data_IF_303025960442
#
_entry.id   IF_303025960442
#
_cell.length_a   1.000
_cell.length_b   1.000
_cell.length_c   1.000
_cell.angle_alpha   90.00
_cell.angle_beta   90.00
_cell.angle_gamma   90.00
#
_symmetry.space_group_name_H-M   'P 1'
#
loop_
_entity.id
_entity.type
_entity.pdbx_description
1 polymer ?
#
# COMPACT_ATOMS: atom_id res chain seq x y z
N UNK A 1 5.14 10.97 25.23
CA UNK A 1 5.23 10.53 23.95
C UNK A 1 6.42 10.48 23.26
N UNK A 2 6.93 9.28 22.56
CA UNK A 2 8.40 9.51 21.83
C UNK A 2 7.89 10.15 20.74
N UNK A 3 9.22 11.04 20.15
CA UNK A 3 9.05 12.09 19.24
C UNK A 3 8.58 11.63 17.57
N UNK A 4 8.99 10.36 17.94
CA UNK A 4 8.69 9.75 16.48
C UNK A 4 7.09 9.00 16.35
N UNK A 5 6.57 8.66 17.59
CA UNK A 5 5.41 8.48 17.27
C UNK A 5 4.54 9.77 17.13
N UNK A 6 5.00 11.06 17.71
CA UNK A 6 4.24 12.14 17.45
C UNK A 6 4.08 12.25 16.10
N UNK A 7 5.71 12.35 15.00
CA UNK A 7 5.66 12.46 13.86
C UNK A 7 5.11 11.68 13.01
N UNK A 8 4.61 10.35 13.57
CA UNK A 8 4.02 9.41 12.65
C UNK A 8 2.37 9.25 12.80
N UNK A 9 2.37 9.87 13.60
CA UNK A 9 0.10 10.31 13.91
C UNK A 9 0.27 11.45 13.41
N UNK A 10 1.54 13.09 13.25
CA UNK A 10 1.30 13.98 12.37
C UNK A 10 0.91 13.87 10.90
N UNK A 11 2.00 13.18 10.71
CA UNK A 11 2.19 12.29 9.03
C UNK A 11 0.22 11.65 8.80
N UNK A 12 0.16 10.88 9.85
CA UNK A 12 -0.95 9.90 9.24
C UNK A 12 -2.42 10.70 9.18
N UNK A 13 -2.55 11.51 9.81
CA UNK A 13 -3.43 12.94 10.78
C UNK A 13 -3.32 12.96 8.70
N UNK A 14 -2.57 13.87 9.18
CA UNK A 14 -2.23 14.72 7.24
C UNK A 14 -2.30 14.06 6.04
N UNK A 15 -2.01 12.86 5.81
CA UNK A 15 -2.34 11.96 4.77
C UNK A 15 -3.63 11.92 4.56
N UNK A 16 -4.68 11.50 5.23
CA UNK A 16 -6.19 11.38 5.75
C UNK A 16 -6.56 12.29 5.36
N UNK A 17 -6.00 13.93 5.74
CA UNK A 17 -7.16 14.91 4.80
C UNK A 17 -7.19 15.43 3.56
N UNK A 18 -5.29 15.12 3.15
CA UNK A 18 -4.64 15.12 2.15
C UNK A 18 -5.48 14.28 1.04
N UNK A 19 -5.75 13.18 1.36
CA UNK A 19 -6.40 11.97 0.25
C UNK A 19 -8.06 12.08 -0.27
N UNK A 20 -8.64 12.89 1.01
CA UNK A 20 -10.30 12.92 1.29
C UNK A 20 -10.50 14.28 0.29
N UNK A 21 -9.14 15.28 0.53
CA UNK A 21 -9.35 16.86 -0.19
C UNK A 21 -9.12 15.93 -1.79
N UNK A 22 -7.82 15.79 -1.87
CA UNK A 22 -8.13 15.40 -3.37
C UNK A 22 -9.29 14.01 -4.20
N UNK A 23 -9.53 13.33 -3.64
CA UNK A 23 -10.47 12.44 -3.87
C UNK A 23 -11.74 13.38 -4.09
N UNK A 24 -11.88 14.28 -3.79
CA UNK A 24 -13.51 15.07 -3.53
C UNK A 24 -13.29 16.00 -4.91
N UNK A 25 -12.62 16.30 -5.37
CA UNK A 25 -12.25 16.78 -6.45
C UNK A 25 -11.99 16.27 -7.84
N UNK A 26 -12.08 14.77 -7.73
CA UNK A 26 -11.92 14.47 -9.25
C UNK A 26 -13.55 14.56 -10.06
N UNK A 27 -13.56 14.54 -11.13
CA UNK A 27 -14.82 14.35 -11.66
C UNK A 27 -15.16 12.61 -12.11
N UNK A 28 -16.30 12.63 -11.99
CA UNK A 28 -16.76 11.34 -11.62
C UNK A 28 -16.67 9.98 -13.04
N UNK A 29 -16.34 10.80 -13.98
CA UNK A 29 -15.66 9.90 -15.49
C UNK A 29 -14.68 9.36 -15.10
N UNK A 30 -13.72 9.92 -14.11
CA UNK A 30 -12.41 9.30 -13.29
C UNK A 30 -12.27 8.26 -12.31
N UNK A 31 -13.69 8.01 -11.94
CA UNK A 31 -13.73 7.44 -10.71
C UNK A 31 -13.18 6.04 -10.73
N UNK A 32 -13.55 5.36 -11.88
CA UNK A 32 -12.80 3.92 -12.41
C UNK A 32 -11.33 4.00 -12.78
N UNK A 33 -10.58 4.32 -13.61
CA UNK A 33 -9.03 5.07 -13.50
C UNK A 33 -8.35 5.28 -12.13
N UNK A 34 -9.02 5.95 -10.88
CA UNK A 34 -9.00 6.93 -9.80
C UNK A 34 -8.94 5.31 -8.89
N UNK A 35 -9.92 4.36 -9.07
CA UNK A 35 -9.83 3.25 -8.34
C UNK A 35 -9.01 2.48 -8.83
N UNK A 36 -8.56 1.79 -9.99
CA UNK A 36 -7.67 0.92 -10.07
C UNK A 36 -6.10 1.69 -10.00
N UNK A 37 -5.59 3.20 -10.10
CA UNK A 37 -4.69 3.62 -9.59
C UNK A 37 -4.62 3.76 -8.69
N UNK A 38 -5.38 3.79 -6.99
CA UNK A 38 -5.57 4.10 -5.92
C UNK A 38 -4.97 2.65 -5.41
N UNK A 39 -5.57 1.04 -6.25
CA UNK A 39 -5.23 -0.06 -6.44
C UNK A 39 -4.03 -0.39 -6.44
N UNK A 40 -3.37 0.17 -7.69
CA UNK A 40 -1.50 0.02 -8.01
C UNK A 40 -0.93 0.62 -6.29
N UNK A 41 -1.06 1.97 -5.90
CA UNK A 41 -0.36 2.66 -4.82
C UNK A 41 -0.33 1.87 -3.90
N UNK A 42 -1.45 1.13 -3.04
CA UNK A 42 -1.62 0.38 -2.19
C UNK A 42 -1.07 -0.51 -2.00
N UNK A 43 -0.44 -1.13 -3.28
CA UNK A 43 0.56 -2.49 -3.48
C UNK A 43 1.73 -2.33 -2.80
N UNK A 44 2.39 -0.62 -1.84
CA UNK A 44 3.67 -0.63 -1.28
C UNK A 44 3.67 -1.85 -0.33
N UNK A 45 2.30 -2.31 -0.14
CA UNK A 45 2.37 -4.07 0.82
C UNK A 45 3.89 -4.93 0.42
N UNK A 46 3.80 -5.23 -0.77
CA UNK A 46 4.97 -5.91 -1.17
C UNK A 46 6.08 -5.62 -0.64
N UNK A 47 6.55 -4.11 -0.48
CA UNK A 47 7.89 -3.62 0.55
C UNK A 47 7.99 -4.27 1.87
N UNK A 48 6.74 -3.68 2.39
CA UNK A 48 6.74 -4.47 3.96
C UNK A 48 6.38 -6.13 3.59
N UNK A 49 5.92 -6.86 2.72
CA UNK A 49 6.31 -8.50 2.74
C UNK A 49 7.97 -8.81 2.57
N UNK A 50 8.43 -8.62 1.53
CA UNK A 50 9.65 -8.37 1.33
C UNK A 50 10.84 -8.02 2.77
N UNK A 51 10.72 -6.90 3.57
CA UNK A 51 11.39 -6.99 5.27
C UNK A 51 10.71 -7.77 5.77
N UNK A 52 9.55 -8.43 5.97
CA UNK A 52 9.04 -9.36 6.85
C UNK A 52 9.94 -10.64 6.70
N UNK A 53 9.62 -11.23 5.17
CA UNK A 53 10.20 -12.53 4.66
C UNK A 53 11.76 -12.29 5.31
N UNK A 54 12.57 -11.48 4.91
CA UNK A 54 13.64 -11.29 5.39
C UNK A 54 14.59 -11.47 6.41
N UNK A 55 13.39 -11.40 7.19
CA UNK A 55 14.12 -11.69 9.03
C UNK A 55 13.19 -12.30 9.27
N UNK A 56 12.89 -13.86 8.36
CA UNK A 56 11.88 -14.68 8.84
C UNK A 56 12.95 -16.13 9.23
N UNK A 57 13.03 -16.15 10.97
CA UNK A 57 14.27 -17.54 11.00
C UNK A 57 12.82 -18.67 11.04
N UNK A 58 12.13 -19.42 10.86
CA UNK A 58 11.49 -20.52 11.10
C UNK A 58 10.88 -20.31 9.78
N UNK A 59 10.70 -21.81 8.79
CA UNK A 59 9.98 -22.28 7.90
C UNK A 59 8.73 -22.20 7.75
N UNK A 60 8.09 -22.02 8.61
CA UNK A 60 6.98 -21.39 8.96
C UNK A 60 6.36 -19.71 8.40
N UNK A 61 7.09 -19.12 8.73
CA UNK A 61 7.29 -17.26 8.70
C UNK A 61 7.68 -17.10 7.42
N UNK A 62 8.66 -17.92 6.95
CA UNK A 62 9.39 -18.04 5.78
C UNK A 62 8.05 -18.51 4.44
N UNK A 63 7.21 -19.19 4.87
CA UNK A 63 6.18 -20.13 4.32
C UNK A 63 5.28 -18.54 3.71
N UNK A 64 4.57 -17.81 5.12
CA UNK A 64 3.81 -17.05 5.21
C UNK A 64 4.46 -15.73 4.41
N UNK A 65 5.57 -15.42 4.61
CA UNK A 65 6.36 -14.58 3.75
C UNK A 65 6.18 -14.69 2.35
N UNK A 66 6.24 -15.89 1.78
CA UNK A 66 6.30 -16.18 0.66
C UNK A 66 5.03 -15.66 -0.28
N UNK A 67 4.28 -15.95 0.58
CA UNK A 67 2.69 -16.11 0.19
C UNK A 67 2.60 -14.53 0.20
N UNK A 68 2.87 -13.79 1.17
CA UNK A 68 2.75 -12.21 1.52
C UNK A 68 3.27 -11.80 -0.46
N UNK A 69 4.61 -11.91 -0.12
CA UNK A 69 5.29 -11.58 -1.34
C UNK A 69 4.47 -11.67 -2.92
N UNK A 70 4.02 -13.36 -2.83
CA UNK A 70 3.15 -13.30 -3.95
C UNK A 70 2.19 -12.44 -4.24
N UNK A 71 1.33 -12.19 -3.60
CA UNK A 71 0.38 -11.69 -3.47
C UNK A 71 0.20 -10.21 -4.10
N UNK A 72 1.22 -9.66 -3.02
CA UNK A 72 1.56 -7.95 -2.81
C UNK A 72 2.48 -8.01 -4.42
N UNK A 73 3.05 -8.64 -4.99
CA UNK A 73 3.56 -9.00 -6.64
C UNK A 73 2.42 -9.18 -7.42
N UNK A 74 1.29 -9.54 -7.12
CA UNK A 74 0.09 -9.90 -8.22
C UNK A 74 -0.53 -8.53 -8.14
N UNK A 75 -0.57 -7.92 -6.71
CA UNK A 75 -2.00 -6.73 -6.59
C UNK A 75 -1.07 -5.57 -7.30
N UNK A 76 0.29 -4.98 -6.72
CA UNK A 76 1.41 -4.11 -7.57
C UNK A 76 1.33 -4.45 -9.48
N UNK A 77 1.30 -5.38 -9.91
CA UNK A 77 1.72 -5.63 -11.10
C UNK A 77 0.09 -5.53 -11.79
N UNK A 78 -1.10 -6.52 -11.54
CA UNK A 78 -2.20 -6.30 -11.49
C UNK A 78 -2.99 -4.80 -11.60
N UNK A 79 -2.48 -4.13 -10.83
CA UNK A 79 -2.49 -2.18 -10.52
C UNK A 79 -2.33 -1.72 -11.64
N UNK A 80 -1.66 -1.83 -12.29
CA UNK A 80 -0.35 -1.36 -13.52
C UNK A 80 -0.76 -1.60 -14.64
N UNK A 81 -1.46 -2.98 -14.24
CA UNK A 81 -1.51 -3.77 -16.00
C UNK A 81 -2.93 -3.52 -16.42
N UNK A 82 -3.77 -3.21 -15.22
CA UNK A 82 -5.40 -3.07 -15.68
C UNK A 82 -5.57 -0.98 -15.43
N UNK A 83 -4.38 -0.24 -15.28
CA UNK A 83 -4.22 1.15 -15.15
C UNK A 83 -3.71 1.52 -16.36
N UNK A 84 -2.62 1.29 -17.29
CA UNK A 84 -2.34 1.51 -18.35
C UNK A 84 -2.66 0.89 -19.47
#
# INVERSE_FOLDING_TARGET
>A
MDQEILLGAYVFLLAIFLGVEIINRVPATLHTPLMSGTNAIHGIVLLGAMIVIGTADTLWLQAIGFVAVITGAINVVGGFVVTD
#
